data_IF_759901273404
#
_entry.id   IF_759901273404
#
_cell.length_a   1.000
_cell.length_b   1.000
_cell.length_c   1.000
_cell.angle_alpha   90.00
_cell.angle_beta   90.00
_cell.angle_gamma   90.00
#
_symmetry.space_group_name_H-M   'P 1'
#
loop_
_entity.id
_entity.type
_entity.pdbx_description
1 polymer ?
#
# COMPACT_ATOMS: atom_id res chain seq x y z
N UNK A 1 -18.26 6.66 10.01
CA UNK A 1 -17.59 6.28 9.32
C UNK A 1 -15.82 6.95 10.17
N UNK A 2 -15.61 7.96 10.48
CA UNK A 2 -15.01 8.74 11.17
C UNK A 2 -13.78 8.10 12.54
N UNK A 3 -15.61 7.49 13.45
CA UNK A 3 -14.82 6.77 14.38
C UNK A 3 -14.48 5.04 14.28
N UNK A 4 -15.28 4.53 13.11
CA UNK A 4 -14.54 3.70 12.28
C UNK A 4 -12.78 3.49 12.11
N UNK A 5 -12.47 4.48 11.15
CA UNK A 5 -11.12 5.00 10.90
C UNK A 5 -10.55 5.18 11.69
N UNK A 6 -10.66 5.79 13.01
CA UNK A 6 -9.92 6.18 14.20
C UNK A 6 -9.66 4.93 14.70
N UNK A 7 -10.80 4.15 15.10
CA UNK A 7 -10.32 2.70 15.84
C UNK A 7 -9.94 1.53 14.58
N UNK A 8 -9.79 1.56 13.08
CA UNK A 8 -8.55 0.61 12.47
C UNK A 8 -7.55 1.57 12.47
N UNK A 9 -7.03 2.34 12.61
CA UNK A 9 -5.75 3.01 12.79
C UNK A 9 -5.31 2.48 13.74
N UNK A 10 -6.08 3.06 14.87
CA UNK A 10 -5.24 2.77 16.60
C UNK A 10 -4.96 0.89 16.46
N UNK A 11 -5.98 -0.09 16.23
CA UNK A 11 -5.74 -1.37 16.20
C UNK A 11 -4.19 -1.54 14.99
N UNK A 12 -3.74 -0.99 14.32
CA UNK A 12 -3.04 -1.04 13.22
C UNK A 12 -1.32 -0.66 14.35
N UNK A 13 -1.66 0.62 14.82
CA UNK A 13 -0.69 0.95 15.85
C UNK A 13 -0.27 0.14 16.87
N UNK A 14 -1.69 -0.65 17.46
CA UNK A 14 -0.92 -1.31 18.44
C UNK A 14 -0.32 -2.19 17.89
N UNK A 15 -0.59 -2.97 17.30
CA UNK A 15 -0.10 -4.15 16.50
C UNK A 15 1.46 -3.76 16.13
N UNK A 16 1.89 -2.63 15.55
CA UNK A 16 3.03 -2.18 15.29
C UNK A 16 3.55 -2.11 16.73
N UNK A 17 3.11 -1.79 17.23
CA UNK A 17 3.89 -1.45 18.99
C UNK A 17 3.94 -2.96 19.57
N UNK A 18 3.02 -3.94 19.36
CA UNK A 18 3.25 -5.26 20.19
C UNK A 18 4.29 -5.92 19.35
N UNK A 19 4.64 -5.72 17.98
CA UNK A 19 5.68 -5.96 17.07
C UNK A 19 7.16 -5.83 17.42
N UNK A 20 7.17 -4.07 17.99
CA UNK A 20 8.23 -3.36 18.11
C UNK A 20 8.73 -4.10 19.44
N UNK A 21 8.00 -4.15 20.34
CA UNK A 21 8.03 -4.89 21.87
C UNK A 21 9.07 -6.09 21.83
N UNK A 22 8.27 -6.77 21.07
CA UNK A 22 8.51 -8.48 20.71
C UNK A 22 9.96 -8.58 20.34
N UNK A 23 10.46 -7.61 19.22
CA UNK A 23 11.44 -7.45 18.68
C UNK A 23 12.97 -7.24 19.75
N UNK A 24 12.24 -6.01 20.69
CA UNK A 24 12.99 -5.98 21.47
C UNK A 24 13.06 -6.37 22.32
N UNK A 25 12.32 -7.43 22.78
CA UNK A 25 12.61 -8.48 23.82
C UNK A 25 13.40 -9.64 23.18
N UNK A 26 13.85 -9.69 21.53
CA UNK A 26 14.63 -10.55 21.42
C UNK A 26 13.44 -11.80 21.07
N UNK A 27 12.11 -11.84 21.16
CA UNK A 27 11.43 -13.22 20.76
C UNK A 27 11.77 -13.25 19.08
N UNK A 28 12.10 -12.80 18.50
CA UNK A 28 12.60 -13.04 16.87
C UNK A 28 13.92 -12.51 16.64
N UNK A 29 14.38 -13.59 15.72
CA UNK A 29 15.62 -13.42 15.43
C UNK A 29 16.11 -12.24 14.80
N UNK A 30 17.13 -12.06 14.41
CA UNK A 30 17.70 -10.28 13.84
C UNK A 30 16.71 -10.45 12.23
N UNK A 31 17.02 -11.90 11.85
CA UNK A 31 16.86 -11.79 10.22
C UNK A 31 15.45 -11.84 9.62
N UNK A 32 14.49 -11.96 11.17
CA UNK A 32 12.92 -12.41 11.00
C UNK A 32 11.85 -11.37 10.16
N UNK A 33 12.31 -10.17 10.70
CA UNK A 33 11.45 -9.04 9.77
C UNK A 33 12.06 -8.97 8.11
N UNK A 34 13.10 -9.15 7.75
CA UNK A 34 13.87 -9.38 6.42
C UNK A 34 13.14 -10.63 5.84
N UNK A 35 12.82 -11.74 6.53
CA UNK A 35 12.26 -13.12 5.87
C UNK A 35 10.75 -13.00 6.14
N UNK A 36 10.12 -12.26 6.95
CA UNK A 36 8.91 -11.68 6.28
C UNK A 36 8.36 -11.05 5.29
N UNK A 37 9.64 -10.06 5.22
CA UNK A 37 9.51 -9.08 4.47
C UNK A 37 9.39 -9.64 2.64
N UNK A 38 10.16 -10.57 2.85
CA UNK A 38 10.73 -11.68 1.20
C UNK A 38 9.51 -11.95 1.28
N UNK A 39 9.10 -12.69 2.43
CA UNK A 39 7.95 -13.81 1.97
C UNK A 39 6.66 -13.55 1.59
N UNK A 40 5.79 -11.63 2.31
CA UNK A 40 5.19 -10.94 1.85
C UNK A 40 5.46 -10.82 0.43
N UNK A 41 6.68 -10.08 -0.14
CA UNK A 41 6.57 -9.65 -1.02
C UNK A 41 6.40 -9.89 -2.61
N UNK A 42 7.16 -11.38 -1.89
CA UNK A 42 8.03 -12.05 -3.48
C UNK A 42 7.18 -13.21 -3.45
N UNK A 43 6.52 -13.80 -2.28
CA UNK A 43 5.39 -15.15 -2.36
C UNK A 43 4.15 -14.77 -2.81
N UNK A 44 3.90 -13.90 -1.13
CA UNK A 44 2.28 -13.71 -1.07
C UNK A 44 1.49 -12.90 -2.11
N UNK A 45 2.14 -11.39 -2.29
CA UNK A 45 1.76 -10.82 -2.92
C UNK A 45 1.07 -10.89 -4.29
N UNK A 46 2.54 -11.91 -5.01
CA UNK A 46 2.36 -12.06 -6.45
C UNK A 46 1.47 -13.42 -6.74
N UNK A 47 1.63 -14.27 -5.58
CA UNK A 47 0.35 -15.54 -5.27
C UNK A 47 -1.26 -14.83 -5.50
N UNK A 48 -1.47 -13.75 -4.35
CA UNK A 48 -2.53 -13.18 -4.44
C UNK A 48 -3.00 -12.63 -5.41
N UNK A 49 -2.49 -11.67 -6.22
CA UNK A 49 -2.33 -10.77 -7.72
C UNK A 49 -3.18 -12.01 -8.93
N UNK A 50 -2.00 -12.83 -8.58
CA UNK A 50 -2.61 -14.40 -9.39
C UNK A 50 -4.05 -15.29 -9.37
N UNK A 51 -4.49 -15.62 -8.17
CA UNK A 51 -5.28 -15.81 -7.59
C UNK A 51 -6.56 -14.76 -7.83
N UNK A 52 -6.51 -13.42 -7.81
CA UNK A 52 -7.25 -12.46 -8.29
C UNK A 52 -7.82 -12.53 -9.22
N UNK A 53 -6.92 -12.31 -10.56
CA UNK A 53 -6.80 -12.56 -11.59
C UNK A 53 -7.74 -13.44 -11.99
N UNK A 54 -7.24 -15.02 -11.35
CA UNK A 54 -8.05 -16.17 -11.86
C UNK A 54 -9.66 -15.96 -11.34
N UNK A 55 -9.82 -15.46 -10.41
CA UNK A 55 -11.05 -15.38 -9.67
C UNK A 55 -12.13 -14.80 -10.28
N UNK A 56 -11.65 -13.12 -11.08
CA UNK A 56 -12.41 -12.22 -11.80
C UNK A 56 -11.92 -11.94 -13.52
N UNK A 57 -11.46 -13.47 -13.44
CA UNK A 57 -11.84 -13.63 -15.03
C UNK A 57 -12.75 -13.56 -15.74
N UNK A 58 -14.33 -13.14 -15.39
CA UNK A 58 -15.38 -13.07 -16.46
C UNK A 58 -15.18 -12.16 -17.07
N UNK A 59 -15.89 -11.95 -18.49
CA UNK A 59 -15.54 -10.87 -19.20
C UNK A 59 -16.11 -9.26 -18.91
N UNK A 60 -16.81 -9.42 -18.09
CA UNK A 60 -17.68 -8.20 -17.44
C UNK A 60 -16.52 -7.55 -16.00
N UNK A 61 -15.95 -8.72 -15.36
CA UNK A 61 -15.12 -7.72 -14.29
C UNK A 61 -13.93 -7.96 -14.85
N UNK A 62 -13.35 -8.27 -15.74
CA UNK A 62 -12.50 -8.20 -16.61
C UNK A 62 -12.59 -6.28 -17.15
N UNK A 63 -13.13 -6.55 -17.72
CA UNK A 63 -13.51 -4.81 -17.82
C UNK A 63 -13.67 -4.11 -16.53
N UNK A 64 -14.26 -4.46 -15.67
CA UNK A 64 -14.16 -3.53 -14.33
C UNK A 64 -12.65 -3.30 -13.92
N UNK A 65 -11.81 -4.42 -13.76
CA UNK A 65 -10.64 -4.34 -13.37
C UNK A 65 -10.04 -3.89 -14.71
N UNK A 66 -10.01 -3.64 -16.03
CA UNK A 66 -9.41 -2.70 -16.83
C UNK A 66 -9.74 -1.55 -16.35
N UNK A 67 -10.91 -0.91 -16.43
CA UNK A 67 -11.76 0.18 -15.59
C UNK A 67 -11.15 1.13 -14.42
N UNK A 68 -10.60 -0.34 -13.53
CA UNK A 68 -10.17 0.24 -12.36
C UNK A 68 -8.58 0.47 -12.50
N UNK A 69 -7.54 -0.47 -13.48
CA UNK A 69 -6.38 0.42 -13.75
C UNK A 69 -6.06 1.50 -14.01
N UNK A 70 -7.17 1.96 -15.05
CA UNK A 70 -7.42 3.65 -15.37
C UNK A 70 -7.33 4.55 -13.90
N UNK A 71 -8.25 4.24 -13.55
CA UNK A 71 -8.66 4.70 -12.18
C UNK A 71 -7.43 4.98 -11.22
N UNK A 72 -6.76 3.60 -11.11
CA UNK A 72 -5.42 3.37 -10.54
C UNK A 72 -4.45 4.45 -10.70
N UNK A 73 -4.09 4.11 -12.32
CA UNK A 73 -2.65 4.82 -13.14
C UNK A 73 -3.40 7.00 -12.49
N UNK A 74 -4.85 7.17 -12.35
CA UNK A 74 -5.13 8.42 -12.52
C UNK A 74 -4.64 8.93 -11.37
N UNK A 75 -4.83 8.26 -10.20
CA UNK A 75 -5.09 8.58 -9.06
C UNK A 75 -3.32 8.28 -8.30
N UNK A 76 -2.45 7.48 -9.38
CA UNK A 76 -1.24 8.00 -9.16
C UNK A 76 -0.51 8.76 -10.02
N UNK A 77 -1.14 8.84 -10.93
CA UNK A 77 -0.35 10.43 -11.59
C UNK A 77 -1.03 11.94 -11.10
N UNK A 78 -2.32 11.78 -10.22
CA UNK A 78 -2.64 13.12 -9.74
C UNK A 78 -1.40 12.79 -8.14
N UNK A 79 -1.26 12.11 -7.20
CA UNK A 79 -0.21 11.96 -6.62
C UNK A 79 1.04 12.66 -6.64
N UNK A 80 1.55 12.37 -7.91
CA UNK A 80 2.91 13.09 -8.24
C UNK A 80 2.39 14.29 -8.37
N UNK A 81 1.51 14.92 -9.11
CA UNK A 81 1.13 16.63 -9.30
C UNK A 81 1.10 17.14 -8.19
N UNK A 82 0.39 16.15 -7.30
CA UNK A 82 -0.09 16.77 -5.85
C UNK A 82 1.22 17.46 -5.15
N UNK A 83 2.20 15.84 -5.30
CA UNK A 83 3.73 16.21 -4.88
C UNK A 83 4.67 17.33 -5.41
N UNK A 84 4.72 17.41 -6.56
CA UNK A 84 4.98 18.58 -7.20
C UNK A 84 4.79 19.87 -6.87
N UNK A 85 3.33 19.98 -6.87
CA UNK A 85 2.84 21.42 -6.02
C UNK A 85 3.34 21.50 -4.86
N UNK A 86 3.15 20.47 -4.06
CA UNK A 86 3.78 20.89 -2.55
C UNK A 86 5.04 20.94 -2.61
N UNK A 87 6.22 20.65 -3.60
CA UNK A 87 7.78 21.35 -3.51
C UNK A 87 7.33 22.44 -3.99
N UNK A 88 6.66 23.01 -4.78
CA UNK A 88 6.40 24.83 -4.98
C UNK A 88 5.93 25.36 -3.64
N UNK A 89 4.83 24.64 -3.04
CA UNK A 89 4.38 25.85 -2.16
C UNK A 89 4.98 25.42 -0.73
N UNK A 90 5.44 24.28 -0.45
CA UNK A 90 6.58 24.67 1.11
C UNK A 90 7.79 24.58 0.63
N UNK A 91 8.05 25.38 -0.85
CA UNK A 91 9.65 25.73 -0.86
C UNK A 91 10.74 24.76 -0.47
N UNK A 92 10.40 23.50 -0.96
CA UNK A 92 11.57 22.38 -0.65
C UNK A 92 12.76 22.27 -1.13
N UNK A 93 14.31 22.57 -0.55
CA UNK A 93 15.53 22.38 -0.80
C UNK A 93 15.23 21.72 -1.82
N UNK A 94 16.33 22.31 -3.03
CA UNK A 94 16.71 21.96 -4.27
C UNK A 94 17.67 20.14 -4.06
N UNK A 95 18.02 19.76 -3.60
CA UNK A 95 18.39 18.56 -2.99
C UNK A 95 17.61 17.82 -2.08
N UNK A 96 16.54 18.24 -1.98
CA UNK A 96 15.72 17.15 -1.10
C UNK A 96 14.51 17.10 -1.78
N UNK A 97 14.22 17.68 -3.38
CA UNK A 97 13.00 17.16 -4.23
C UNK A 97 12.46 16.13 -4.67
N UNK A 98 13.53 15.58 -5.08
CA UNK A 98 13.24 13.82 -5.50
C UNK A 98 12.50 13.01 -4.38
N UNK A 99 13.63 13.79 -2.66
CA UNK A 99 12.75 12.40 -1.33
C UNK A 99 11.64 12.74 -1.59
N UNK A 100 11.31 13.73 -1.31
CA UNK A 100 10.12 14.54 -0.69
C UNK A 100 8.86 14.29 -1.65
N UNK A 101 8.85 13.99 -2.99
CA UNK A 101 8.29 13.95 -3.98
C UNK A 101 8.03 12.08 -3.92
N UNK A 102 9.11 11.45 -3.26
CA UNK A 102 8.89 9.57 -3.88
C UNK A 102 8.07 9.77 -2.11
N UNK A 103 8.66 10.21 -1.30
CA UNK A 103 7.67 10.04 -0.19
C UNK A 103 6.69 10.14 -0.16
N UNK A 104 5.86 10.88 -1.02
CA UNK A 104 4.44 11.15 -1.23
C UNK A 104 3.67 10.35 -1.69
N UNK A 105 4.35 10.35 -3.09
CA UNK A 105 3.79 9.30 -4.27
C UNK A 105 3.78 7.91 -3.56
N UNK A 106 5.43 7.43 -3.06
CA UNK A 106 5.47 5.64 -2.86
C UNK A 106 5.54 5.75 -1.84
N UNK A 107 4.52 6.03 -0.78
CA UNK A 107 4.14 5.28 0.80
C UNK A 107 4.21 3.69 0.13
N UNK A 108 4.19 2.97 1.64
CA UNK A 108 4.68 2.03 2.15
C UNK A 108 2.93 1.28 2.00
N UNK A 109 2.30 1.17 0.97
CA UNK A 109 0.90 0.43 0.43
C UNK A 109 0.68 -0.83 1.18
N UNK A 110 1.75 -1.69 0.90
CA UNK A 110 1.83 -3.15 1.31
C UNK A 110 1.67 -3.21 3.24
N UNK A 111 2.58 -2.74 3.87
CA UNK A 111 2.60 -2.98 5.16
C UNK A 111 1.68 -2.11 6.06
N UNK A 112 1.39 -1.47 5.42
CA UNK A 112 0.58 -0.10 6.45
C UNK A 112 -0.92 -0.38 5.60
N UNK A 113 -0.85 0.06 3.82
CA UNK A 113 -1.88 0.46 3.24
C UNK A 113 -2.81 -0.93 3.44
N UNK A 114 -2.49 -2.08 3.26
CA UNK A 114 -3.13 -3.32 2.88
C UNK A 114 -3.93 -3.85 4.61
N UNK A 115 -3.61 -3.20 5.39
CA UNK A 115 -4.10 -3.82 6.75
C UNK A 115 -5.47 -2.97 7.07
N UNK A 116 -5.04 -1.24 6.58
CA UNK A 116 -5.68 -0.63 6.79
C UNK A 116 -6.69 -0.57 6.20
N UNK A 117 -6.60 -0.98 4.73
CA UNK A 117 -7.76 -0.93 3.81
C UNK A 117 -8.45 -2.64 4.14
N UNK A 118 -8.02 -3.13 4.47
CA UNK A 118 -9.16 -4.24 4.87
C UNK A 118 -9.98 -4.12 6.00
N UNK A 119 -9.30 -3.11 7.47
CA UNK A 119 -9.48 -3.03 8.84
C UNK A 119 -10.91 -1.54 8.23
N UNK A 120 -11.08 -1.08 7.16
CA UNK A 120 -12.31 -0.14 6.79
C UNK A 120 -13.13 -0.59 5.58
N UNK A 121 -12.18 -1.59 4.51
CA UNK A 121 -13.35 -1.82 3.53
C UNK A 121 -13.79 -3.32 3.89
N UNK A 122 -13.05 -3.95 4.28
CA UNK A 122 -13.14 -5.62 4.32
C UNK A 122 -12.15 -6.30 3.57
N UNK A 123 -12.57 -7.30 3.10
CA UNK A 123 -11.80 -8.36 2.06
C UNK A 123 -12.06 -8.09 0.76
N UNK A 124 -13.30 -7.83 0.58
CA UNK A 124 -13.74 -7.27 -0.92
C UNK A 124 -12.71 -6.25 -1.36
N UNK A 125 -12.22 -5.21 -0.60
CA UNK A 125 -11.13 -4.38 -1.13
C UNK A 125 -9.94 -4.75 -1.29
N UNK A 126 -9.85 -6.03 -1.36
CA UNK A 126 -8.67 -6.82 -1.90
C UNK A 126 -7.94 -6.67 -3.37
N UNK A 127 -8.97 -7.10 -3.93
CA UNK A 127 -8.89 -6.37 -5.78
C UNK A 127 -8.60 -5.67 -6.11
N UNK A 128 -9.13 -4.44 -5.80
CA UNK A 128 -8.89 -2.99 -6.13
C UNK A 128 -7.65 -2.59 -5.39
N UNK A 129 -7.02 -3.12 -4.72
CA UNK A 129 -5.93 -3.01 -3.63
C UNK A 129 -4.56 -3.35 -4.60
N UNK A 130 -5.02 -4.39 -5.03
CA UNK A 130 -4.19 -5.10 -6.14
C UNK A 130 -3.68 -4.50 -6.82
N UNK A 131 -4.96 -4.46 -7.64
CA UNK A 131 -4.55 -3.08 -9.06
C UNK A 131 -3.43 -1.63 -8.65
N UNK A 132 -4.20 -1.42 -7.67
CA UNK A 132 -3.20 -0.33 -7.37
C UNK A 132 -1.98 -0.41 -7.06
N UNK A 133 -1.47 -1.67 -6.32
CA UNK A 133 -0.15 -2.17 -5.84
C UNK A 133 0.63 -2.19 -7.01
N UNK A 134 -0.37 -3.20 -8.17
CA UNK A 134 0.51 -3.30 -9.14
C UNK A 134 1.30 -1.90 -10.34
N UNK A 135 0.37 -0.68 -10.16
CA UNK A 135 0.25 0.25 -10.79
C UNK A 135 0.99 1.34 -9.77
N UNK A 136 1.63 0.86 -8.56
CA UNK A 136 2.19 1.76 -7.71
C UNK A 136 3.56 1.05 -7.94
N UNK A 137 3.63 0.15 -7.76
CA UNK A 137 5.34 -0.67 -8.02
C UNK A 137 5.98 -0.21 -9.35
N UNK A 138 4.89 -0.06 -10.44
CA UNK A 138 5.41 0.01 -12.01
C UNK A 138 5.94 1.56 -11.55
N UNK A 139 5.42 2.65 -10.90
CA UNK A 139 5.47 3.73 -10.95
C UNK A 139 6.90 4.86 -10.06
N UNK A 140 7.07 3.07 -9.23
CA UNK A 140 8.47 3.27 -8.56
C UNK A 140 9.86 2.98 -8.88
#
# INVERSE_FOLDING_TARGET
>A
MLFQSLQSVLVIILIIALGYILQQKKWFGEDFPTSISRLITDIALPASVFSSVLKYLSKSELLSLGSSLIYSMGSVAITYVVAIALVKVLKVQRGRRGTFINTIANANTIFIGLPLNIALFGENSMPFFLVYYVTNTVST
#
